data_IF_607042794803
#
_entry.id   IF_607042794803
#
_cell.length_a   1.000
_cell.length_b   1.000
_cell.length_c   1.000
_cell.angle_alpha   90.00
_cell.angle_beta   90.00
_cell.angle_gamma   90.00
#
_symmetry.space_group_name_H-M   'P 1'
#
loop_
_entity.id
_entity.type
_entity.pdbx_description
1 polymer ?
#
# COMPACT_ATOMS: atom_id res chain seq x y z
N UNK A 1 -17.90 39.83 41.93
CA UNK A 1 -18.85 40.30 40.43
C UNK A 1 -19.22 39.41 39.54
N UNK A 2 -20.60 39.76 39.14
CA UNK A 2 -21.80 38.89 38.98
C UNK A 2 -20.90 38.63 37.08
N UNK A 3 -20.57 39.52 36.44
CA UNK A 3 -20.21 39.27 35.31
C UNK A 3 -18.97 37.93 35.11
N UNK A 4 -18.65 37.11 36.27
CA UNK A 4 -17.75 36.54 36.23
C UNK A 4 -18.66 35.04 35.53
N UNK A 5 -19.52 34.90 36.38
CA UNK A 5 -20.77 33.66 35.82
C UNK A 5 -20.81 33.99 34.66
N UNK A 6 -21.18 34.72 33.73
CA UNK A 6 -21.88 34.77 32.59
C UNK A 6 -20.88 34.86 31.39
N UNK A 7 -19.56 35.08 32.30
CA UNK A 7 -18.38 34.32 30.99
C UNK A 7 -17.96 32.88 31.27
N UNK A 8 -18.36 32.15 32.62
CA UNK A 8 -18.07 30.78 32.70
C UNK A 8 -19.62 30.40 31.74
N UNK A 9 -20.72 30.66 32.22
CA UNK A 9 -21.80 30.22 31.21
C UNK A 9 -21.60 30.35 29.64
N UNK A 10 -20.92 31.40 29.26
CA UNK A 10 -20.80 31.65 27.93
C UNK A 10 -19.85 30.33 27.50
N UNK A 11 -18.47 30.59 28.44
CA UNK A 11 -17.44 29.32 28.03
C UNK A 11 -18.12 27.90 27.81
N UNK A 12 -18.46 27.73 28.41
CA UNK A 12 -19.03 26.30 29.01
C UNK A 12 -20.34 26.29 27.34
N UNK A 13 -21.41 27.10 27.18
CA UNK A 13 -21.99 27.13 26.02
C UNK A 13 -21.01 26.27 24.66
N UNK A 14 -19.90 27.46 24.64
CA UNK A 14 -18.82 27.25 23.88
C UNK A 14 -18.07 26.01 23.57
N UNK A 15 -17.95 25.73 24.35
CA UNK A 15 -17.46 24.32 25.05
C UNK A 15 -18.27 22.92 23.82
N UNK A 16 -19.75 23.35 24.45
CA UNK A 16 -20.80 22.06 24.13
C UNK A 16 -20.98 22.70 22.53
N UNK A 17 -21.44 23.71 22.10
CA UNK A 17 -23.05 24.08 21.32
C UNK A 17 -22.11 25.02 20.15
N UNK A 18 -20.52 25.45 19.96
CA UNK A 18 -19.64 26.12 19.79
C UNK A 18 -19.69 27.64 19.66
N UNK A 19 -19.31 28.13 18.85
CA UNK A 19 -18.50 29.61 18.84
C UNK A 19 -20.07 30.76 18.85
N UNK A 20 -21.02 30.33 17.96
CA UNK A 20 -22.11 30.96 17.43
C UNK A 20 -22.61 31.38 18.72
N UNK A 21 -23.23 30.26 19.27
CA UNK A 21 -24.34 30.33 20.75
C UNK A 21 -23.43 31.12 21.59
N UNK A 22 -22.05 30.48 21.77
CA UNK A 22 -21.76 31.59 23.11
C UNK A 22 -20.88 33.24 23.03
N UNK A 23 -21.15 33.21 21.60
CA UNK A 23 -21.30 34.85 21.38
C UNK A 23 -22.56 35.34 21.52
N UNK A 24 -24.16 34.70 21.33
CA UNK A 24 -24.58 35.18 21.11
C UNK A 24 -25.11 35.54 23.27
N UNK A 25 -25.06 33.96 23.92
CA UNK A 25 -25.18 34.02 25.25
C UNK A 25 -24.11 35.51 25.99
N UNK A 26 -22.79 35.53 25.69
CA UNK A 26 -22.02 37.18 25.83
C UNK A 26 -22.62 37.82 25.67
N UNK A 27 -23.24 38.46 24.63
CA UNK A 27 -24.05 39.70 24.52
C UNK A 27 -25.63 39.40 25.39
N UNK A 28 -26.20 38.70 25.27
CA UNK A 28 -27.60 38.68 26.28
C UNK A 28 -26.64 38.63 27.44
N UNK A 29 -25.74 38.25 28.10
CA UNK A 29 -25.20 38.38 29.23
C UNK A 29 -24.51 39.60 29.70
N UNK A 30 -24.04 40.23 28.51
CA UNK A 30 -23.74 41.57 28.86
C UNK A 30 -25.02 42.54 29.08
N UNK A 31 -26.19 42.62 28.45
CA UNK A 31 -27.37 43.45 28.16
C UNK A 31 -27.97 43.25 30.06
N UNK A 32 -27.82 42.16 29.88
CA UNK A 32 -28.79 41.71 31.64
C UNK A 32 -27.74 42.16 32.96
N UNK A 33 -26.10 42.35 32.89
CA UNK A 33 -25.22 42.87 33.11
C UNK A 33 -25.59 43.76 33.66
N UNK A 34 -25.19 44.48 32.58
CA UNK A 34 -25.59 45.83 32.51
C UNK A 34 -26.86 46.23 33.63
N UNK A 35 -27.78 45.91 32.63
CA UNK A 35 -29.33 45.97 33.31
C UNK A 35 -29.33 46.17 34.78
N UNK A 36 -28.97 45.08 35.24
CA UNK A 36 -29.23 44.41 37.02
C UNK A 36 -28.38 44.60 37.46
N UNK A 37 -26.75 45.07 37.19
CA UNK A 37 -25.94 44.99 37.97
C UNK A 37 -25.36 46.54 38.42
N UNK A 38 -25.54 47.01 37.75
CA UNK A 38 -24.60 48.56 37.57
C UNK A 38 -25.97 49.53 37.84
N UNK A 39 -25.28 50.40 38.80
CA UNK A 39 -26.60 51.21 39.28
C UNK A 39 -25.88 52.78 37.63
N UNK A 40 -27.63 53.25 37.97
CA UNK A 40 -28.83 53.00 38.23
C UNK A 40 -29.30 51.82 37.50
N UNK A 41 -29.92 50.70 38.68
CA UNK A 41 -30.48 49.89 38.44
C UNK A 41 -32.10 50.13 37.61
N UNK A 42 -32.13 49.29 36.24
CA UNK A 42 -33.05 48.95 35.59
C UNK A 42 -33.50 50.29 34.87
N UNK A 43 -32.34 51.35 34.36
CA UNK A 43 -32.33 52.55 33.77
C UNK A 43 -30.89 52.86 33.11
N UNK A 44 -31.76 53.05 31.57
CA UNK A 44 -30.16 53.31 30.76
C UNK A 44 -30.02 55.44 30.65
N UNK A 45 -30.45 55.74 32.05
CA UNK A 45 -30.62 57.11 31.43
C UNK A 45 -29.62 57.92 31.69
N UNK A 46 -28.36 57.20 32.23
CA UNK A 46 -27.01 57.77 32.78
C UNK A 46 -25.98 56.49 32.35
N UNK A 47 -24.92 57.36 31.60
CA UNK A 47 -23.94 56.39 31.16
C UNK A 47 -22.96 56.65 32.23
N UNK A 48 -22.49 55.85 32.82
CA UNK A 48 -21.75 56.21 34.24
C UNK A 48 -20.14 55.51 33.50
N UNK A 49 -18.69 55.98 34.15
CA UNK A 49 -17.40 55.49 34.11
C UNK A 49 -17.50 53.86 33.75
N UNK A 50 -18.23 53.35 35.17
CA UNK A 50 -18.43 51.98 35.49
C UNK A 50 -19.33 51.20 34.37
N UNK A 51 -20.24 51.58 33.50
CA UNK A 51 -20.56 50.89 32.25
C UNK A 51 -19.83 51.01 31.46
N UNK A 52 -19.32 52.02 31.07
CA UNK A 52 -17.83 51.94 30.32
C UNK A 52 -16.71 50.61 30.97
N UNK A 53 -16.60 50.68 32.00
CA UNK A 53 -15.60 49.98 32.19
C UNK A 53 -15.96 48.58 31.92
N UNK A 54 -17.04 48.11 32.28
CA UNK A 54 -17.68 46.96 32.08
C UNK A 54 -18.11 46.40 30.84
N UNK A 55 -18.55 47.65 30.20
CA UNK A 55 -18.96 47.06 28.58
C UNK A 55 -17.72 46.54 27.95
N UNK A 56 -16.52 47.28 28.25
CA UNK A 56 -14.92 47.03 27.45
C UNK A 56 -14.33 45.87 28.06
N UNK A 57 -14.35 45.71 29.53
CA UNK A 57 -13.34 44.78 30.08
C UNK A 57 -14.18 43.40 30.02
N UNK A 58 -15.59 43.16 30.36
CA UNK A 58 -15.91 42.22 30.34
C UNK A 58 -16.16 41.44 28.90
N UNK A 59 -16.94 42.04 27.72
CA UNK A 59 -16.53 41.09 26.45
C UNK A 59 -15.01 41.20 25.75
N UNK A 60 -14.26 41.80 26.07
CA UNK A 60 -12.53 41.40 26.07
C UNK A 60 -11.91 40.39 26.82
N UNK A 61 -12.34 39.85 27.83
CA UNK A 61 -12.13 39.08 29.06
C UNK A 61 -13.17 37.50 28.25
N UNK A 62 -14.14 37.38 27.57
CA UNK A 62 -14.78 36.56 26.88
C UNK A 62 -14.63 36.14 26.09
N UNK A 63 -14.18 37.56 25.02
CA UNK A 63 -13.82 36.94 24.00
C UNK A 63 -12.49 36.51 23.95
N UNK A 64 -11.13 36.50 24.35
CA UNK A 64 -10.23 35.93 24.67
C UNK A 64 -10.18 34.47 25.04
N UNK A 65 -11.15 34.13 26.11
CA UNK A 65 -11.52 33.04 26.79
C UNK A 65 -11.98 32.10 25.56
N UNK A 66 -12.92 32.47 24.24
CA UNK A 66 -13.51 32.08 23.47
C UNK A 66 -12.69 31.35 22.28
N UNK A 67 -11.66 32.78 22.00
CA UNK A 67 -10.66 32.56 21.21
C UNK A 67 -9.73 31.37 21.87
N UNK A 68 -9.37 31.67 23.26
CA UNK A 68 -8.22 30.32 23.40
C UNK A 68 -9.34 28.94 23.07
N UNK A 69 -10.53 28.69 23.73
CA UNK A 69 -10.94 27.81 23.46
C UNK A 69 -10.76 27.03 22.37
N UNK A 70 -11.42 27.72 21.64
CA UNK A 70 -12.20 27.77 20.17
C UNK A 70 -10.54 27.40 19.20
N UNK A 71 -9.22 27.99 19.86
CA UNK A 71 -8.28 27.30 19.17
C UNK A 71 -7.33 26.55 19.40
N UNK A 72 -7.86 26.05 20.85
CA UNK A 72 -7.40 25.02 21.77
C UNK A 72 -8.29 23.96 21.00
N UNK A 73 -9.66 23.66 20.53
CA UNK A 73 -10.14 22.61 20.21
C UNK A 73 -9.88 22.60 18.41
N UNK A 74 -9.54 23.55 17.95
CA UNK A 74 -9.40 23.60 16.31
C UNK A 74 -7.69 22.88 16.38
N UNK A 75 -6.70 22.51 17.43
CA UNK A 75 -5.58 22.46 17.31
C UNK A 75 -5.75 20.49 17.99
N UNK A 76 -6.77 20.22 19.00
CA UNK A 76 -7.13 18.95 19.32
C UNK A 76 -7.69 18.10 18.08
N UNK A 77 -8.42 18.86 17.00
CA UNK A 77 -9.28 18.28 15.65
C UNK A 77 -8.23 17.81 14.82
N UNK A 78 -7.25 19.14 14.07
CA UNK A 78 -6.38 18.78 13.33
C UNK A 78 -5.20 17.50 14.11
N UNK A 79 -4.58 17.70 15.45
CA UNK A 79 -4.12 16.24 15.75
C UNK A 79 -5.01 15.11 15.71
N UNK A 80 -6.04 14.97 15.99
CA UNK A 80 -6.74 13.88 15.91
C UNK A 80 -7.01 13.18 14.72
N UNK A 81 -7.02 14.03 13.76
CA UNK A 81 -7.01 13.67 12.10
C UNK A 81 -6.08 13.64 11.49
N UNK A 82 -4.28 13.83 12.09
CA UNK A 82 -3.41 13.51 11.77
C UNK A 82 -3.31 11.76 12.39
N UNK A 83 -3.74 12.11 13.53
CA UNK A 83 -3.51 10.40 13.98
C UNK A 83 -3.95 9.36 13.45
N UNK A 84 -5.36 9.55 12.91
CA UNK A 84 -6.19 8.69 11.92
C UNK A 84 -5.75 8.45 10.90
N UNK A 85 -5.28 9.36 10.19
CA UNK A 85 -4.49 9.79 8.67
C UNK A 85 -3.28 8.39 8.98
N UNK A 86 -2.60 9.15 10.06
CA UNK A 86 -1.37 7.78 10.33
C UNK A 86 -1.60 6.47 10.46
N UNK A 87 -2.36 6.14 10.94
CA UNK A 87 -2.75 5.00 11.60
C UNK A 87 -3.16 4.27 10.43
N UNK A 88 -4.19 5.35 9.37
CA UNK A 88 -4.45 4.59 8.01
C UNK A 88 -3.51 4.25 7.65
N UNK A 89 -2.53 5.01 7.36
CA UNK A 89 -1.72 4.62 6.36
C UNK A 89 -0.36 3.75 6.66
N UNK A 90 -0.11 3.03 8.22
CA UNK A 90 0.31 2.61 8.90
C UNK A 90 0.00 1.08 8.62
N UNK A 91 -1.27 0.73 8.88
CA UNK A 91 -1.72 -0.31 8.19
C UNK A 91 -2.31 -0.78 6.82
N UNK A 92 -2.24 -0.06 5.94
CA UNK A 92 -1.36 0.30 4.75
C UNK A 92 -0.25 -0.20 4.25
N UNK A 93 0.81 0.24 4.81
CA UNK A 93 2.07 0.10 4.52
C UNK A 93 2.26 -1.54 4.80
N UNK A 94 2.16 -1.62 6.54
CA UNK A 94 1.81 -3.07 7.18
C UNK A 94 1.14 -4.15 6.25
N UNK A 95 -0.03 -4.05 5.33
CA UNK A 95 -0.65 -5.04 4.68
C UNK A 95 0.60 -5.01 3.53
N UNK A 96 0.39 -3.81 3.12
CA UNK A 96 1.54 -3.95 1.19
C UNK A 96 3.06 -4.70 1.79
N UNK A 97 3.84 -4.56 2.81
CA UNK A 97 4.82 -5.12 3.16
C UNK A 97 4.56 -6.66 3.69
N UNK A 98 3.38 -7.09 4.34
CA UNK A 98 3.29 -8.49 4.36
C UNK A 98 3.10 -9.19 3.07
N UNK A 99 2.36 -8.26 2.35
CA UNK A 99 2.09 -9.33 0.48
C UNK A 99 3.25 -8.78 0.03
N UNK A 100 4.19 -8.58 0.24
CA UNK A 100 5.54 -8.60 -0.56
C UNK A 100 6.35 -9.21 0.38
N UNK A 101 6.39 -9.82 1.30
CA UNK A 101 6.62 -10.95 2.24
C UNK A 101 6.16 -12.22 1.82
N UNK A 102 5.59 -12.37 1.62
CA UNK A 102 4.85 -13.72 1.41
C UNK A 102 4.73 -13.76 -0.27
N UNK A 103 5.03 -12.84 -1.18
CA UNK A 103 5.45 -12.95 -2.62
C UNK A 103 6.71 -13.43 -2.60
N UNK A 104 7.52 -12.86 -1.85
CA UNK A 104 9.33 -13.13 -1.70
C UNK A 104 9.33 -14.61 -1.34
N UNK A 105 8.54 -15.16 -0.42
CA UNK A 105 8.54 -16.41 0.26
C UNK A 105 7.98 -17.41 -0.86
N UNK A 106 7.31 -17.27 -1.49
CA UNK A 106 6.72 -17.88 -2.39
C UNK A 106 7.86 -18.35 -3.72
N UNK A 107 8.38 -17.40 -3.89
CA UNK A 107 9.90 -17.52 -4.76
C UNK A 107 10.98 -18.01 -4.28
N UNK A 108 11.10 -18.19 -3.41
CA UNK A 108 12.36 -18.74 -2.45
C UNK A 108 12.09 -20.21 -2.44
N UNK A 109 10.52 -20.50 -2.14
CA UNK A 109 10.06 -21.68 -1.61
C UNK A 109 10.01 -22.47 -3.41
N UNK A 110 9.58 -22.18 -4.32
CA UNK A 110 9.84 -22.29 -5.84
C UNK A 110 10.76 -22.56 -6.33
N UNK A 111 11.97 -21.65 -6.03
CA UNK A 111 13.22 -21.69 -5.68
C UNK A 111 13.88 -23.06 -5.49
N UNK A 112 13.62 -23.40 -4.39
CA UNK A 112 13.80 -24.59 -3.63
C UNK A 112 13.48 -25.99 -4.34
N UNK A 113 12.09 -25.95 -4.71
CA UNK A 113 11.20 -26.81 -5.05
C UNK A 113 12.12 -27.20 -6.72
N UNK A 114 12.26 -26.30 -7.54
CA UNK A 114 12.91 -26.30 -8.72
C UNK A 114 14.15 -26.99 -8.96
N UNK A 115 14.62 -26.66 -7.70
CA UNK A 115 16.56 -27.01 -7.34
C UNK A 115 16.53 -28.74 -6.84
N UNK A 116 15.28 -29.00 -6.45
CA UNK A 116 15.17 -30.29 -5.61
C UNK A 116 14.44 -31.81 -6.80
N UNK A 117 13.93 -30.75 -7.96
CA UNK A 117 12.96 -31.46 -8.35
C UNK A 117 13.49 -32.56 -9.77
N UNK A 118 14.98 -32.00 -10.00
CA UNK A 118 15.43 -32.68 -11.13
C UNK A 118 16.12 -33.51 -10.51
N UNK A 119 16.29 -34.37 -9.58
CA UNK A 119 17.02 -35.25 -8.99
C UNK A 119 15.93 -36.53 -8.61
N UNK A 120 14.82 -36.66 -8.65
CA UNK A 120 13.70 -37.53 -8.57
C UNK A 120 13.25 -38.03 -10.09
N UNK A 121 13.53 -37.23 -11.12
CA UNK A 121 13.21 -37.77 -12.47
C UNK A 121 14.62 -37.84 -13.47
N UNK A 122 14.73 -38.84 -13.48
CA UNK A 122 16.05 -39.42 -14.55
C UNK A 122 15.61 -39.03 -16.12
N UNK A 123 14.91 -38.72 -16.52
CA UNK A 123 13.68 -38.12 -17.87
C UNK A 123 13.95 -36.65 -18.03
N UNK A 124 14.21 -35.95 -17.11
CA UNK A 124 13.90 -34.63 -17.38
C UNK A 124 15.35 -33.90 -17.82
N UNK A 125 15.30 -33.29 -19.06
CA UNK A 125 16.30 -32.80 -19.75
C UNK A 125 16.67 -31.00 -19.40
N UNK A 126 15.90 -30.51 -19.03
CA UNK A 126 15.33 -28.76 -19.19
C UNK A 126 14.35 -28.51 -18.46
N UNK A 127 14.22 -27.67 -17.58
CA UNK A 127 13.09 -26.91 -17.31
C UNK A 127 13.81 -25.82 -17.35
N UNK A 128 12.49 -24.96 -17.90
CA UNK A 128 12.96 -23.17 -18.08
C UNK A 128 11.07 -22.67 -18.02
N UNK A 129 11.43 -21.80 -17.23
CA UNK A 129 10.22 -20.83 -16.83
C UNK A 129 9.78 -19.90 -17.52
N UNK A 130 8.40 -20.07 -18.18
CA UNK A 130 8.07 -19.16 -18.76
C UNK A 130 7.60 -17.92 -18.44
N UNK A 131 8.17 -16.46 -18.74
CA UNK A 131 7.45 -15.37 -18.29
C UNK A 131 6.47 -15.21 -18.48
N UNK A 132 5.15 -14.74 -18.23
CA UNK A 132 3.59 -14.81 -18.28
C UNK A 132 3.92 -13.89 -19.71
N UNK A 133 5.10 -12.91 -19.13
CA UNK A 133 4.72 -11.34 -20.26
C UNK A 133 5.50 -12.09 -21.81
N UNK A 134 6.18 -13.06 -21.65
CA UNK A 134 6.90 -13.21 -23.22
C UNK A 134 5.80 -14.35 -23.69
N UNK A 135 5.41 -15.07 -23.13
CA UNK A 135 3.84 -15.88 -23.98
C UNK A 135 3.23 -14.86 -24.93
N UNK A 136 2.33 -14.30 -24.21
CA UNK A 136 1.75 -13.00 -25.09
C UNK A 136 2.55 -11.85 -25.77
N UNK A 137 3.76 -12.04 -25.85
CA UNK A 137 4.63 -11.53 -27.20
C UNK A 137 5.05 -12.46 -27.49
N UNK A 138 5.26 -13.89 -27.65
CA UNK A 138 6.00 -14.63 -28.56
C UNK A 138 4.34 -15.27 -29.33
N UNK A 139 3.17 -15.04 -29.37
CA UNK A 139 2.04 -15.00 -30.50
C UNK A 139 1.90 -14.21 -30.94
N UNK A 140 2.69 -13.09 -30.70
CA UNK A 140 2.79 -11.88 -31.94
C UNK A 140 3.42 -11.77 -32.53
N UNK A 141 4.90 -12.40 -32.16
CA UNK A 141 6.38 -12.49 -32.87
C UNK A 141 6.51 -13.70 -33.96
N UNK A 142 5.41 -14.62 -33.45
CA UNK A 142 4.94 -15.70 -34.47
C UNK A 142 4.36 -15.43 -35.71
N UNK A 143 4.09 -14.19 -35.78
CA UNK A 143 3.93 -13.48 -37.02
C UNK A 143 4.99 -12.64 -37.46
N UNK A 144 5.49 -12.32 -36.85
CA UNK A 144 6.90 -11.62 -37.63
C UNK A 144 8.42 -11.89 -37.82
N UNK A 145 8.38 -13.55 -37.64
CA UNK A 145 9.56 -14.07 -37.99
C UNK A 145 11.02 -13.76 -37.62
N UNK A 146 10.80 -12.57 -36.24
CA UNK A 146 12.03 -12.23 -35.74
C UNK A 146 12.57 -13.18 -34.56
N UNK A 147 13.60 -14.18 -34.23
CA UNK A 147 14.38 -14.84 -33.10
C UNK A 147 14.72 -13.76 -32.29
N UNK A 148 14.46 -13.66 -31.15
CA UNK A 148 14.36 -13.31 -29.85
C UNK A 148 14.78 -13.86 -28.77
N UNK A 149 16.35 -13.84 -28.25
CA UNK A 149 16.46 -14.32 -27.04
C UNK A 149 16.18 -13.76 -25.43
N UNK A 150 15.51 -14.97 -24.71
CA UNK A 150 14.47 -14.98 -23.64
C UNK A 150 15.44 -14.60 -22.58
N UNK A 151 15.62 -13.94 -21.47
CA UNK A 151 16.19 -13.93 -20.19
C UNK A 151 15.64 -15.47 -19.66
N UNK A 152 16.71 -16.44 -19.60
CA UNK A 152 16.63 -17.55 -19.39
C UNK A 152 16.71 -17.79 -18.02
N UNK A 153 15.81 -17.83 -16.97
CA UNK A 153 15.92 -18.52 -15.61
C UNK A 153 15.82 -20.32 -15.99
N UNK A 154 17.37 -20.88 -16.65
CA UNK A 154 16.53 -22.54 -16.86
C UNK A 154 17.30 -22.88 -15.62
N UNK A 155 16.64 -24.25 -14.86
CA UNK A 155 17.35 -24.74 -14.01
C UNK A 155 18.03 -26.13 -15.04
N UNK A 156 18.80 -26.75 -15.17
CA UNK A 156 19.46 -27.96 -15.98
C UNK A 156 18.90 -29.35 -15.23
N UNK A 157 18.40 -30.02 -16.34
CA UNK A 157 18.02 -31.31 -15.10
C UNK A 157 18.97 -32.16 -15.20
N UNK A 158 19.15 -33.34 -14.13
CA UNK A 158 20.25 -34.64 -14.30
C UNK A 158 20.67 -34.90 -15.42
N UNK A 159 20.23 -34.66 -16.59
CA UNK A 159 20.61 -35.37 -17.75
C UNK A 159 20.93 -34.21 -18.84
N UNK A 160 21.20 -32.59 -18.67
CA UNK A 160 21.47 -31.61 -19.10
C UNK A 160 22.75 -31.57 -19.54
N UNK A 161 24.13 -32.38 -18.68
CA UNK A 161 25.28 -32.70 -18.88
C UNK A 161 25.77 -33.50 -20.06
N UNK A 162 25.07 -34.49 -20.13
CA UNK A 162 24.52 -35.24 -20.82
C UNK A 162 24.93 -35.18 -22.77
N UNK A 163 24.36 -33.48 -22.76
CA UNK A 163 23.55 -33.11 -23.97
C UNK A 163 24.53 -32.78 -24.66
N UNK A 164 24.72 -32.59 -26.13
CA UNK A 164 25.29 -31.90 -27.09
C UNK A 164 25.80 -30.72 -26.76
N UNK A 165 26.96 -29.68 -26.97
CA UNK A 165 26.74 -28.47 -26.18
C UNK A 165 25.63 -27.44 -27.21
N UNK A 166 25.91 -28.28 -28.78
CA UNK A 166 25.59 -27.02 -29.72
C UNK A 166 24.02 -27.31 -29.75
N UNK A 167 23.58 -28.40 -29.21
CA UNK A 167 21.84 -28.67 -29.31
C UNK A 167 21.34 -28.04 -27.87
N UNK A 168 22.12 -27.82 -26.84
CA UNK A 168 21.76 -26.99 -25.85
C UNK A 168 21.87 -25.49 -26.00
N UNK A 169 22.79 -25.02 -27.34
CA UNK A 169 22.28 -23.51 -27.51
C UNK A 169 21.33 -23.25 -28.10
N UNK A 170 20.94 -24.74 -29.14
CA UNK A 170 19.71 -24.30 -29.65
C UNK A 170 18.41 -24.34 -29.02
N UNK A 171 18.71 -25.63 -27.78
CA UNK A 171 17.53 -25.57 -26.84
C UNK A 171 17.17 -23.99 -26.04
N UNK A 172 18.22 -23.13 -25.74
CA UNK A 172 18.55 -21.86 -25.09
C UNK A 172 17.53 -20.59 -26.18
N UNK A 173 17.47 -21.09 -27.25
CA UNK A 173 17.45 -20.01 -28.29
C UNK A 173 15.81 -20.36 -29.33
N UNK A 174 15.32 -21.42 -29.07
CA UNK A 174 14.45 -22.31 -29.69
C UNK A 174 13.49 -23.35 -29.50
N UNK A 175 13.75 -23.01 -28.02
CA UNK A 175 12.28 -23.92 -27.23
C UNK A 175 11.41 -23.63 -27.72
N UNK A 176 10.55 -24.76 -28.19
CA UNK A 176 9.36 -24.82 -28.25
C UNK A 176 8.28 -26.34 -28.16
N UNK A 177 7.21 -26.25 -27.52
CA UNK A 177 6.01 -27.20 -27.37
C UNK A 177 6.57 -28.34 -28.73
N UNK A 178 6.72 -29.13 -27.90
CA UNK A 178 6.54 -29.88 -29.06
C UNK A 178 7.72 -31.18 -29.34
N UNK A 179 7.72 -31.91 -30.05
CA UNK A 179 8.77 -32.95 -30.50
C UNK A 179 10.51 -32.81 -31.01
N UNK A 180 11.65 -32.93 -30.05
CA UNK A 180 12.63 -32.01 -30.39
C UNK A 180 13.69 -33.48 -30.40
N UNK A 181 14.30 -33.34 -31.46
CA UNK A 181 15.93 -34.56 -31.52
C UNK A 181 16.86 -33.94 -30.84
N UNK A 182 17.49 -34.42 -29.65
CA UNK A 182 18.77 -34.13 -29.07
C UNK A 182 20.09 -35.20 -29.15
N UNK A 183 20.90 -35.06 -29.35
CA UNK A 183 22.07 -35.75 -29.56
C UNK A 183 22.59 -35.81 -27.94
N UNK A 184 22.29 -37.09 -27.06
CA UNK A 184 22.60 -37.34 -25.91
C UNK A 184 23.85 -38.42 -25.65
N UNK A 185 25.23 -38.20 -25.14
CA UNK A 185 26.27 -38.83 -24.68
C UNK A 185 25.86 -40.11 -24.34
N UNK A 186 26.48 -41.14 -25.42
CA UNK A 186 25.79 -42.73 -24.81
C UNK A 186 27.22 -43.50 -24.64
N UNK A 187 28.77 -42.88 -23.75
CA UNK A 187 29.71 -43.95 -24.21
C UNK A 187 31.04 -42.35 -24.18
N UNK A 188 32.05 -42.53 -23.97
CA UNK A 188 33.33 -41.56 -23.58
C UNK A 188 33.10 -40.78 -24.60
N UNK A 189 32.93 -41.07 -25.95
CA UNK A 189 32.74 -39.87 -27.17
C UNK A 189 31.65 -40.27 -28.45
N UNK A 190 31.02 -41.06 -28.03
CA UNK A 190 29.52 -41.41 -28.79
C UNK A 190 28.47 -40.65 -28.34
N UNK A 191 27.49 -39.97 -29.33
CA UNK A 191 26.32 -39.03 -29.18
C UNK A 191 25.79 -40.29 -29.52
N UNK A 192 24.21 -40.19 -29.27
CA UNK A 192 22.92 -40.92 -29.80
C UNK A 192 22.34 -39.84 -29.96
N UNK A 193 21.36 -39.92 -31.38
CA UNK A 193 19.96 -39.25 -31.37
C UNK A 193 19.00 -39.74 -30.47
N UNK A 194 18.61 -38.88 -29.69
CA UNK A 194 17.27 -39.23 -28.77
C UNK A 194 16.09 -38.22 -29.25
N UNK A 195 15.23 -39.12 -29.51
CA UNK A 195 13.99 -38.06 -29.39
C UNK A 195 13.22 -37.63 -28.25
N UNK A 196 12.69 -36.17 -27.83
CA UNK A 196 12.58 -35.80 -26.68
C UNK A 196 11.06 -35.31 -26.98
N UNK A 197 10.30 -34.51 -25.95
CA UNK A 197 9.24 -33.85 -26.08
C UNK A 197 9.24 -32.84 -24.94
N UNK A 198 8.99 -31.80 -25.66
CA UNK A 198 8.83 -30.51 -24.66
C UNK A 198 6.98 -30.30 -24.61
N UNK A 199 6.77 -30.55 -23.28
CA UNK A 199 5.82 -30.61 -22.74
C UNK A 199 5.69 -28.89 -21.81
N UNK A 200 4.59 -28.12 -22.18
CA UNK A 200 4.06 -27.02 -21.17
C UNK A 200 2.95 -27.53 -19.83
N UNK A 201 3.99 -27.06 -19.03
CA UNK A 201 2.96 -26.63 -17.97
C UNK A 201 2.14 -25.40 -17.48
N UNK A 202 1.39 -25.43 -17.25
CA UNK A 202 0.24 -23.99 -16.52
C UNK A 202 0.54 -24.08 -14.87
N UNK A 203 1.34 -23.92 -14.46
CA UNK A 203 0.53 -23.67 -12.75
C UNK A 203 0.68 -22.19 -12.24
N UNK A 204 0.06 -22.16 -11.08
CA UNK A 204 -0.21 -20.77 -11.15
C UNK A 204 1.36 -20.09 -10.02
N UNK A 205 2.19 -20.52 -10.79
CA UNK A 205 3.26 -19.89 -10.30
C UNK A 205 3.66 -19.11 -11.60
N UNK A 206 3.49 -19.86 -13.22
CA UNK A 206 3.56 -19.28 -13.99
C UNK A 206 3.49 -20.62 -15.08
N UNK A 207 4.02 -20.06 -16.53
CA UNK A 207 4.18 -21.44 -17.20
C UNK A 207 5.67 -21.93 -16.98
N UNK A 208 5.74 -23.07 -17.30
CA UNK A 208 6.75 -23.99 -17.25
C UNK A 208 7.16 -24.76 -18.90
N UNK A 209 8.03 -24.87 -19.50
CA UNK A 209 8.29 -25.90 -20.63
C UNK A 209 9.34 -27.07 -19.58
N UNK A 210 9.32 -28.08 -19.77
CA UNK A 210 9.60 -29.28 -19.32
C UNK A 210 9.64 -29.89 -20.83
N UNK A 211 11.32 -30.20 -21.22
CA UNK A 211 11.88 -31.37 -21.89
C UNK A 211 12.34 -32.88 -21.47
N UNK A 212 11.85 -34.09 -22.02
CA UNK A 212 11.91 -35.42 -21.74
C UNK A 212 12.20 -35.99 -22.35
N UNK A 213 13.12 -36.96 -22.40
CA UNK A 213 13.53 -38.13 -23.25
C UNK A 213 12.04 -39.02 -23.65
N UNK A 214 11.32 -39.14 -25.04
CA UNK A 214 10.80 -40.39 -24.96
C UNK A 214 11.43 -41.43 -24.79
N UNK A 215 10.93 -42.70 -24.75
CA UNK A 215 11.56 -44.06 -23.83
C UNK A 215 11.31 -44.62 -25.09
#
# INVERSE_FOLDING_TARGET
MPGAFFCVAAALIEYFFGLGPALTVMLVGLVIADYLFVPPYANFTVLDHNDLMLGISYPSVTIFVICLIERLRRAQFRAELFASVAKSRYEMLLRADNSRALRRRTIDETHRLLRHLPHYHDTIILIQALDRKASLRADVALASGAAHVLPHTSAPGSRFSAVHPADIARLQNTLTPGSHRLRIKSGEHTYKPVDCVGERFTTHAGDFLVLRIED
#
